data_IF_621107902254
#
_entry.id   IF_621107902254
#
_cell.length_a   1.000
_cell.length_b   1.000
_cell.length_c   1.000
_cell.angle_alpha   90.00
_cell.angle_beta   90.00
_cell.angle_gamma   90.00
#
_symmetry.space_group_name_H-M   'P 1'
#
loop_
_entity.id
_entity.type
_entity.pdbx_description
1 polymer ?
#
# COMPACT_ATOMS: atom_id res chain seq x y z
N UNK A 1 -5.18 -9.18 -8.79
CA UNK A 1 -4.86 -9.52 -7.88
C UNK A 1 -3.94 -10.60 -7.52
N UNK A 2 -4.25 -11.63 -8.30
CA UNK A 2 -3.53 -12.80 -7.74
C UNK A 2 -1.84 -12.50 -8.19
N UNK A 3 -1.48 -11.50 -9.39
CA UNK A 3 0.02 -11.77 -9.34
C UNK A 3 0.27 -10.68 -8.47
N UNK A 4 -0.41 -9.91 -7.47
CA UNK A 4 0.35 -8.93 -6.34
C UNK A 4 0.44 -9.64 -5.00
N UNK A 5 -0.52 -10.30 -5.03
CA UNK A 5 -0.33 -11.40 -3.69
C UNK A 5 0.73 -12.55 -3.74
N UNK A 6 1.14 -12.99 -4.71
CA UNK A 6 2.24 -14.06 -5.40
C UNK A 6 3.48 -13.30 -5.29
N UNK A 7 3.81 -11.85 -5.68
CA UNK A 7 4.58 -11.01 -5.22
C UNK A 7 5.22 -10.37 -3.83
N UNK A 8 3.86 -10.30 -3.12
CA UNK A 8 3.96 -10.57 -1.52
C UNK A 8 4.38 -11.18 -1.14
N UNK A 9 3.93 -12.81 -1.29
CA UNK A 9 4.74 -13.82 -0.92
C UNK A 9 5.73 -14.06 -1.29
N UNK A 10 6.50 -13.62 -2.25
CA UNK A 10 8.17 -13.76 -2.57
C UNK A 10 8.79 -12.76 -2.01
N UNK A 11 8.17 -11.32 -1.51
CA UNK A 11 9.11 -10.56 -0.98
C UNK A 11 9.18 -10.94 0.69
N UNK A 12 8.02 -12.21 0.93
CA UNK A 12 8.26 -12.67 2.29
C UNK A 12 8.95 -13.82 2.66
N UNK A 13 9.27 -14.34 1.45
CA UNK A 13 9.80 -15.84 1.88
C UNK A 13 11.11 -16.16 1.26
N UNK A 14 11.16 -15.01 0.20
CA UNK A 14 12.58 -14.55 -0.70
C UNK A 14 12.55 -15.60 -2.16
N UNK A 15 13.08 -14.96 -2.98
CA UNK A 15 13.10 -15.21 -4.44
C UNK A 15 13.61 -16.72 -4.50
N UNK A 16 14.70 -17.58 -3.83
CA UNK A 16 14.86 -18.64 -3.80
C UNK A 16 14.12 -20.05 -3.47
N UNK A 17 13.31 -19.39 -2.64
CA UNK A 17 12.07 -19.92 -1.62
C UNK A 17 10.74 -20.39 -2.61
N UNK A 18 10.47 -19.19 -2.92
CA UNK A 18 9.69 -19.06 -4.24
C UNK A 18 9.78 -19.61 -5.33
N UNK A 19 10.81 -20.11 -6.01
CA UNK A 19 11.02 -20.90 -6.79
C UNK A 19 11.28 -21.82 -6.85
N UNK A 20 11.42 -22.42 -5.47
CA UNK A 20 11.35 -23.83 -4.75
C UNK A 20 9.93 -24.40 -4.78
N UNK A 21 9.23 -23.71 -4.16
CA UNK A 21 7.88 -23.45 -4.25
C UNK A 21 7.09 -23.86 -5.74
N UNK A 22 7.25 -22.81 -5.93
CA UNK A 22 6.93 -22.95 -7.89
C UNK A 22 6.94 -24.20 -8.54
N UNK A 23 8.09 -24.67 -8.61
CA UNK A 23 8.73 -25.84 -8.92
C UNK A 23 8.13 -26.97 -9.06
N UNK A 24 8.17 -27.20 -6.72
CA UNK A 24 7.64 -28.38 -6.54
C UNK A 24 6.25 -28.13 -6.63
N UNK A 25 5.25 -27.53 -7.16
CA UNK A 25 3.77 -27.45 -7.20
C UNK A 25 3.53 -27.80 -9.10
N UNK A 26 4.34 -27.09 -9.44
CA UNK A 26 3.89 -27.08 -10.79
C UNK A 26 4.41 -29.09 -11.61
N UNK A 27 5.54 -29.41 -10.49
CA UNK A 27 6.05 -30.91 -11.03
C UNK A 27 4.84 -32.16 -10.21
N UNK A 28 4.56 -31.28 -9.18
CA UNK A 28 3.25 -32.67 -8.08
C UNK A 28 2.18 -32.46 -9.10
N UNK A 29 1.68 -31.25 -9.40
CA UNK A 29 0.59 -31.35 -10.03
C UNK A 29 0.44 -31.26 -11.66
N UNK A 30 1.49 -31.87 -12.60
CA UNK A 30 1.80 -31.96 -13.67
C UNK A 30 0.37 -32.88 -14.42
N UNK A 31 -0.34 -32.33 -14.96
CA UNK A 31 -1.11 -33.05 -16.15
C UNK A 31 -2.83 -33.12 -15.51
N UNK A 32 -2.61 -31.98 -14.02
CA UNK A 32 -3.91 -32.73 -13.39
C UNK A 32 -4.49 -31.07 -12.95
N UNK A 33 -5.53 -30.89 -12.41
CA UNK A 33 -5.77 -29.61 -11.79
C UNK A 33 -5.77 -29.56 -10.11
N UNK A 34 -5.78 -28.50 -10.28
CA UNK A 34 -5.12 -27.73 -8.59
C UNK A 34 -5.84 -27.03 -8.02
N UNK A 35 -5.89 -26.55 -6.59
CA UNK A 35 -6.83 -25.59 -5.85
C UNK A 35 -5.79 -24.68 -5.12
N UNK A 36 -6.61 -23.97 -3.96
CA UNK A 36 -5.42 -23.24 -3.61
C UNK A 36 -4.44 -23.89 -2.29
N UNK A 37 -5.28 -24.89 -1.77
CA UNK A 37 -4.95 -25.62 -1.00
C UNK A 37 -3.20 -26.82 -1.38
N UNK A 38 -3.82 -27.03 -2.50
CA UNK A 38 -2.68 -27.52 -3.25
C UNK A 38 -1.36 -26.55 -3.06
N UNK A 39 -1.46 -25.29 -3.38
CA UNK A 39 -0.45 -24.23 -3.45
C UNK A 39 -0.01 -23.99 -1.91
N UNK A 40 -0.90 -24.05 -1.16
CA UNK A 40 -0.48 -23.50 0.26
C UNK A 40 0.63 -25.00 1.06
N UNK A 41 -0.20 -25.77 0.42
CA UNK A 41 0.68 -27.40 1.00
C UNK A 41 2.29 -27.14 0.20
N UNK A 42 2.28 -26.81 -0.80
CA UNK A 42 3.60 -26.95 -1.53
C UNK A 42 4.64 -25.36 -1.33
N UNK A 43 3.81 -24.56 -0.10
CA UNK A 43 4.55 -23.80 0.16
C UNK A 43 4.93 -24.24 1.92
N UNK A 44 3.83 -24.78 2.64
CA UNK A 44 4.39 -25.70 3.83
C UNK A 44 5.58 -26.51 3.73
N UNK A 45 5.67 -27.06 2.55
CA UNK A 45 6.72 -28.61 2.26
C UNK A 45 7.83 -27.50 2.40
N UNK A 46 7.71 -26.34 1.87
CA UNK A 46 9.47 -25.54 1.48
C UNK A 46 9.65 -24.73 2.81
N UNK A 47 8.39 -24.14 3.11
CA UNK A 47 9.35 -23.24 4.23
C UNK A 47 8.08 -23.81 5.43
N UNK A 48 8.46 -24.46 6.20
CA UNK A 48 7.44 -25.53 7.45
C UNK A 48 7.85 -24.56 8.39
N UNK A 49 8.34 -23.24 8.51
CA UNK A 49 8.69 -22.21 9.99
C UNK A 49 7.79 -21.27 9.87
N UNK A 50 7.34 -20.84 8.79
CA UNK A 50 6.43 -19.90 8.22
C UNK A 50 5.22 -20.32 8.27
N UNK A 51 3.74 -19.64 8.98
CA UNK A 51 2.46 -19.91 9.09
C UNK A 51 1.97 -19.27 7.93
N UNK A 52 2.05 -19.34 6.77
CA UNK A 52 1.21 -18.72 5.93
C UNK A 52 0.11 -18.60 5.06
N UNK A 53 -0.40 -19.80 5.81
CA UNK A 53 -1.83 -19.89 5.42
C UNK A 53 -2.75 -19.37 5.58
N UNK A 54 -2.85 -18.06 6.71
CA UNK A 54 -4.09 -17.37 7.35
C UNK A 54 -3.68 -15.84 6.30
N UNK A 55 -2.60 -16.05 5.91
CA UNK A 55 -1.98 -14.70 5.12
C UNK A 55 -2.53 -14.90 3.82
N UNK A 56 -2.63 -16.29 3.03
CA UNK A 56 -2.62 -16.64 1.38
C UNK A 56 -4.36 -16.66 1.59
N UNK A 57 -5.17 -17.45 2.55
CA UNK A 57 -6.57 -17.32 2.74
C UNK A 57 -7.33 -16.08 2.56
N UNK A 58 -6.63 -15.21 4.03
CA UNK A 58 -7.18 -13.86 3.59
C UNK A 58 -7.54 -12.69 2.61
N UNK A 59 -6.39 -13.01 1.92
CA UNK A 59 -5.81 -12.30 0.12
C UNK A 59 -6.62 -12.94 -0.39
N UNK A 60 -6.69 -14.64 -0.70
CA UNK A 60 -7.44 -15.11 -1.98
C UNK A 60 -8.73 -15.38 -1.95
N UNK A 61 -9.16 -15.19 -0.70
CA UNK A 61 -11.27 -15.91 -0.48
C UNK A 61 -11.67 -14.50 -0.30
N UNK A 62 -11.15 -13.24 0.19
CA UNK A 62 -11.81 -11.98 0.23
C UNK A 62 -11.41 -11.15 -1.27
N UNK A 63 -12.97 -10.28 -1.66
CA UNK A 63 -12.53 -9.78 -2.73
C UNK A 63 -11.93 -8.02 -2.78
N UNK A 64 -11.33 -8.29 -1.64
CA UNK A 64 -10.90 -6.34 -1.09
C UNK A 64 -9.31 -6.76 -0.75
N UNK A 65 -9.07 -5.62 -0.19
CA UNK A 65 -7.40 -5.54 0.14
C UNK A 65 -7.87 -4.82 1.45
N UNK A 66 -6.78 -4.22 2.46
CA UNK A 66 -7.11 -3.44 3.40
C UNK A 66 -6.01 -2.35 3.21
N UNK A 67 -6.65 -1.38 4.04
CA UNK A 67 -6.05 0.01 4.41
C UNK A 67 -5.79 -0.25 5.89
N UNK A 68 -4.88 0.35 5.83
CA UNK A 68 -4.13 0.60 7.07
C UNK A 68 -3.71 2.08 7.71
N UNK A 69 -4.44 2.47 8.29
CA UNK A 69 -4.68 3.92 9.05
C UNK A 69 -3.43 3.99 9.91
N UNK A 70 -2.58 4.82 10.29
CA UNK A 70 -1.42 5.04 11.16
C UNK A 70 -2.00 6.09 11.81
N UNK A 71 -1.87 6.30 13.16
CA UNK A 71 -2.13 7.21 14.32
C UNK A 71 -0.44 7.21 14.79
N UNK A 72 -0.14 8.14 15.24
CA UNK A 72 1.29 8.47 15.98
C UNK A 72 1.21 9.29 17.49
N UNK A 73 1.57 8.49 18.17
CA UNK A 73 1.44 9.43 19.69
C UNK A 73 2.81 8.26 20.44
N UNK A 74 2.57 9.48 21.79
CA UNK A 74 3.75 8.76 22.64
C UNK A 74 5.30 7.76 22.33
N UNK A 75 5.74 8.42 20.96
CA UNK A 75 6.89 6.99 20.68
C UNK A 75 6.44 6.13 19.76
N UNK A 76 5.08 5.91 19.39
CA UNK A 76 4.33 4.74 19.09
C UNK A 76 3.73 5.14 17.98
N UNK A 77 3.45 3.87 16.87
CA UNK A 77 2.83 4.40 15.89
C UNK A 77 1.58 3.30 15.97
N UNK A 78 0.75 3.34 15.85
CA UNK A 78 -0.69 2.09 15.61
C UNK A 78 -1.74 2.23 14.80
N UNK A 79 -1.26 0.79 14.26
CA UNK A 79 -1.47 0.68 13.04
C UNK A 79 -3.53 0.04 13.11
N UNK A 80 -3.90 0.47 12.62
CA UNK A 80 -5.64 -0.56 12.11
C UNK A 80 -5.97 -0.40 10.80
N UNK A 81 -6.19 -1.50 10.59
CA UNK A 81 -6.82 -1.91 9.53
C UNK A 81 -8.55 -1.86 9.23
N UNK A 82 -8.81 -1.32 7.90
CA UNK A 82 -10.32 -1.54 7.61
C UNK A 82 -10.10 -2.01 6.40
N UNK A 83 -11.13 -2.13 5.54
CA UNK A 83 -11.93 -2.47 3.95
C UNK A 83 -11.57 -1.36 2.95
N UNK A 84 -10.49 -1.48 2.44
CA UNK A 84 -10.62 -0.25 1.18
C UNK A 84 -11.64 -0.34 0.38
N UNK A 85 -12.27 0.46 0.78
CA UNK A 85 -13.56 0.77 -0.15
C UNK A 85 -13.98 2.28 0.00
N UNK A 86 -14.86 2.80 -1.08
CA UNK A 86 -15.63 4.19 -1.20
C UNK A 86 -16.71 4.50 -0.83
N UNK A 87 -17.65 3.46 -0.19
CA UNK A 87 -18.82 3.54 0.21
C UNK A 87 -19.14 3.35 1.87
N UNK A 88 -19.87 4.23 2.70
CA UNK A 88 -20.01 3.80 3.90
C UNK A 88 -21.18 3.15 3.99
N UNK A 89 -21.65 2.22 2.95
CA UNK A 89 -22.98 1.76 2.67
C UNK A 89 -22.84 0.10 2.82
N UNK A 90 -21.31 -0.24 2.69
CA UNK A 90 -21.19 -1.87 2.67
C UNK A 90 -21.09 -2.11 4.40
N UNK A 91 -21.89 -3.63 4.44
CA UNK A 91 -21.44 -4.26 5.32
C UNK A 91 -20.42 -5.14 5.49
N UNK A 92 -19.50 -4.66 5.21
CA UNK A 92 -18.27 -5.55 5.64
C UNK A 92 -17.67 -5.65 7.06
N UNK A 93 -18.46 -5.46 7.88
CA UNK A 93 -18.33 -5.97 9.02
C UNK A 93 -17.30 -6.70 9.65
N UNK A 94 -15.94 -6.85 9.89
CA UNK A 94 -15.60 -8.22 9.87
C UNK A 94 -14.12 -8.81 9.03
N UNK A 95 -14.48 -8.12 7.82
CA UNK A 95 -13.20 -8.57 6.96
C UNK A 95 -11.88 -7.74 7.94
N UNK A 96 -10.77 -8.90 7.95
CA UNK A 96 -9.45 -8.51 8.06
C UNK A 96 -8.23 -9.63 7.39
N UNK A 97 -7.29 -9.33 7.49
CA UNK A 97 -6.38 -9.66 6.61
C UNK A 97 -4.85 -9.85 7.77
N UNK A 98 -4.43 -11.23 7.58
CA UNK A 98 -3.38 -11.08 8.04
C UNK A 98 -2.16 -10.45 7.08
N UNK A 99 -1.88 -9.54 7.68
CA UNK A 99 -0.95 -8.59 6.88
C UNK A 99 0.65 -8.59 7.20
N UNK A 100 1.83 -8.70 6.06
CA UNK A 100 3.05 -8.93 6.07
C UNK A 100 3.08 -7.19 6.48
N UNK A 101 3.47 -6.35 7.11
CA UNK A 101 3.46 -4.97 7.26
C UNK A 101 5.20 -5.43 6.70
N UNK A 102 5.85 -4.10 5.93
CA UNK A 102 7.18 -3.74 5.88
C UNK A 102 7.12 -2.16 6.19
N UNK A 103 8.06 -1.50 6.79
CA UNK A 103 8.84 -0.12 7.17
C UNK A 103 9.37 0.04 7.95
N UNK A 104 9.93 1.46 7.07
CA UNK A 104 11.08 2.03 7.62
C UNK A 104 10.71 3.27 8.23
N UNK A 105 11.57 4.52 8.98
CA UNK A 105 11.76 5.79 9.93
C UNK A 105 12.66 6.47 9.29
N UNK A 106 12.28 7.72 10.12
CA UNK A 106 13.56 8.53 9.85
C UNK A 106 15.09 8.08 10.49
N UNK A 107 14.74 7.03 11.53
CA UNK A 107 16.12 7.15 12.40
C UNK A 107 16.88 5.51 11.66
N UNK A 108 16.07 4.72 11.09
CA UNK A 108 16.00 3.37 10.06
C UNK A 108 15.72 3.32 8.72
N UNK A 109 16.29 3.24 7.82
CA UNK A 109 16.51 3.09 6.52
C UNK A 109 16.45 1.70 6.13
N UNK A 110 16.46 0.50 7.16
CA UNK A 110 16.91 -0.46 6.73
C UNK A 110 15.26 -1.37 7.01
N UNK A 111 14.53 -2.39 5.99
CA UNK A 111 13.09 -2.48 5.74
C UNK A 111 13.27 -3.69 7.23
N UNK A 112 11.88 -2.76 8.19
CA UNK A 112 11.78 -3.71 9.30
C UNK A 112 10.59 -4.35 8.89
N UNK A 113 10.08 -6.04 9.80
CA UNK A 113 9.12 -6.55 9.52
C UNK A 113 8.52 -6.92 9.93
N UNK A 114 6.87 -7.22 9.89
CA UNK A 114 6.22 -7.38 11.78
C UNK A 114 4.90 -7.86 11.05
N UNK A 115 4.19 -8.99 11.77
CA UNK A 115 2.92 -9.53 11.16
C UNK A 115 1.43 -8.37 11.93
N UNK A 116 0.39 -8.07 11.03
CA UNK A 116 -0.48 -7.46 11.78
C UNK A 116 -1.57 -8.66 11.37
N UNK A 117 -1.84 -9.21 12.51
CA UNK A 117 -2.88 -10.46 12.21
C UNK A 117 -3.86 -10.45 12.34
N UNK A 118 -4.70 -10.93 11.66
CA UNK A 118 -6.42 -10.30 11.27
C UNK A 118 -7.32 -10.66 12.24
N UNK A 119 -6.38 -11.37 13.61
CA UNK A 119 -7.51 -11.50 14.88
C UNK A 119 -7.27 -10.40 15.67
N UNK A 120 -5.91 -9.28 15.26
CA UNK A 120 -5.62 -8.13 15.89
C UNK A 120 -6.83 -6.50 15.84
N UNK A 121 -7.12 -6.18 16.60
CA UNK A 121 -8.06 -5.03 16.44
C UNK A 121 -6.86 -3.59 16.08
N UNK A 122 -5.54 -3.87 16.55
CA UNK A 122 -4.67 -2.71 16.30
C UNK A 122 -3.44 -3.13 16.75
N UNK A 123 -2.44 -3.26 16.03
CA UNK A 123 -0.66 -3.18 15.63
C UNK A 123 0.09 -1.98 16.51
N UNK A 124 0.78 -2.04 17.21
CA UNK A 124 1.59 -1.11 18.00
C UNK A 124 2.93 -1.21 17.31
N UNK A 125 3.81 -0.53 16.81
CA UNK A 125 5.19 -0.34 16.43
C UNK A 125 5.56 1.08 17.57
N UNK A 126 6.64 -0.14 18.52
CA UNK A 126 7.44 1.34 19.29
C UNK A 126 8.43 1.71 18.45
N UNK A 127 9.03 3.16 18.28
CA UNK A 127 10.11 3.60 17.18
C UNK A 127 10.15 5.17 18.11
N UNK A 128 10.26 5.05 19.81
CA UNK A 128 10.65 6.66 20.44
C UNK A 128 11.14 7.24 19.79
N UNK A 129 12.29 7.05 18.98
CA UNK A 129 13.01 8.78 18.88
C UNK A 129 12.46 8.54 16.93
N UNK A 130 11.53 7.82 16.27
CA UNK A 130 11.04 8.02 15.03
C UNK A 130 10.24 9.31 14.83
N UNK A 131 10.48 10.27 14.18
CA UNK A 131 9.55 11.52 13.72
C UNK A 131 8.14 10.84 12.74
N UNK A 132 8.75 9.99 11.39
CA UNK A 132 7.51 9.47 10.62
C UNK A 132 8.08 7.97 10.21
N UNK A 133 7.23 7.28 10.16
CA UNK A 133 7.10 6.10 9.44
C UNK A 133 6.62 5.91 7.79
N UNK A 134 7.25 5.44 7.25
CA UNK A 134 6.49 4.94 6.32
C UNK A 134 6.58 3.25 6.01
N UNK A 135 4.82 2.36 5.33
CA UNK A 135 5.03 1.42 5.90
C UNK A 135 5.17 1.16 4.12
N UNK A 136 5.31 -0.32 3.59
CA UNK A 136 5.06 -0.85 2.36
C UNK A 136 6.29 -0.05 1.62
N UNK A 137 7.57 0.24 1.95
CA UNK A 137 8.44 1.14 1.04
C UNK A 137 9.13 0.89 0.03
N UNK A 138 8.73 -0.06 -0.18
CA UNK A 138 9.00 -0.93 -1.72
C UNK A 138 7.82 -1.36 -2.50
N UNK A 139 6.32 -0.82 -2.00
CA UNK A 139 5.49 -0.78 -2.96
C UNK A 139 4.97 -2.52 -3.01
N UNK A 140 5.79 -3.71 -3.15
CA UNK A 140 5.55 -4.86 -2.91
C UNK A 140 4.16 -5.41 -2.03
N UNK A 141 3.78 -4.83 -1.05
CA UNK A 141 2.38 -4.93 -0.23
C UNK A 141 1.47 -5.15 -0.89
N UNK A 142 -0.29 -5.94 -0.88
CA UNK A 142 -0.74 -5.38 -1.35
C UNK A 142 -2.14 -5.25 -0.67
N UNK A 143 -1.80 -3.70 0.04
CA UNK A 143 -2.77 -2.90 0.75
C UNK A 143 -2.28 -1.45 0.81
N UNK A 144 -3.05 -0.61 1.12
CA UNK A 144 -3.01 0.69 0.49
C UNK A 144 -2.76 1.40 2.03
N UNK A 145 -1.69 2.04 2.35
CA UNK A 145 -1.78 3.15 3.74
C UNK A 145 -2.26 4.30 3.71
N UNK A 146 -2.99 4.92 4.72
CA UNK A 146 -3.33 6.57 5.44
C UNK A 146 -2.69 6.53 6.58
N UNK A 147 -2.00 7.82 6.71
CA UNK A 147 -1.50 8.70 7.78
C UNK A 147 -2.81 9.44 8.24
N UNK A 148 -2.72 9.49 9.62
CA UNK A 148 -2.61 10.80 10.28
C UNK A 148 -2.09 12.17 10.06
N UNK A 149 -3.49 13.28 9.89
CA UNK A 149 -2.73 14.53 9.52
C UNK A 149 -2.08 14.99 9.69
N UNK A 150 -1.09 15.00 10.78
CA UNK A 150 -0.08 15.30 11.58
C UNK A 150 1.51 14.32 10.69
N UNK A 151 1.17 13.34 10.35
CA UNK A 151 2.13 12.18 9.79
C UNK A 151 2.43 12.59 8.03
N UNK A 152 1.14 12.69 7.89
CA UNK A 152 1.37 13.25 6.48
C UNK A 152 1.71 14.34 5.98
N UNK A 153 1.60 15.74 6.96
CA UNK A 153 2.26 16.99 7.19
C UNK A 153 3.83 16.74 7.15
N UNK A 154 4.36 16.06 7.88
CA UNK A 154 5.62 15.23 8.43
C UNK A 154 6.30 14.71 7.31
N UNK A 155 5.57 13.84 6.36
CA UNK A 155 6.20 13.24 5.49
C UNK A 155 6.64 14.30 4.02
N UNK A 156 5.12 14.58 4.10
CA UNK A 156 5.17 15.92 2.50
C UNK A 156 6.67 16.82 2.82
N UNK A 157 6.67 16.98 3.76
CA UNK A 157 7.90 18.30 4.16
C UNK A 157 8.96 17.05 3.79
N UNK A 158 9.77 15.80 4.13
CA UNK A 158 10.92 15.22 3.80
C UNK A 158 10.45 14.61 2.10
N UNK A 159 9.63 14.89 1.30
CA UNK A 159 9.50 14.18 0.38
C UNK A 159 10.68 13.83 -0.84
N UNK A 160 11.27 14.94 -0.67
CA UNK A 160 12.66 14.63 -1.17
C UNK A 160 13.55 14.17 -0.90
N UNK A 161 13.18 13.42 0.63
CA UNK A 161 14.70 12.42 1.13
C UNK A 161 14.78 11.75 0.87
N UNK A 162 13.08 10.79 0.16
CA UNK A 162 12.77 9.74 -0.43
C UNK A 162 13.28 9.35 -1.29
N UNK A 163 13.29 7.79 -1.52
CA UNK A 163 13.59 6.91 -2.66
C UNK A 163 12.94 7.08 -4.03
N UNK A 164 12.99 6.91 -5.06
CA UNK A 164 11.69 6.91 -6.12
C UNK A 164 10.91 5.99 -5.69
N UNK A 165 11.27 4.75 -5.50
CA UNK A 165 10.20 3.51 -4.78
C UNK A 165 9.25 4.25 -3.90
N UNK A 166 9.69 4.44 -2.56
CA UNK A 166 8.84 5.46 -1.55
C UNK A 166 8.05 6.17 -2.22
N UNK A 167 8.48 6.99 -3.09
CA UNK A 167 7.81 8.45 -3.16
C UNK A 167 6.50 7.73 -4.35
N UNK A 168 6.60 6.77 -4.86
CA UNK A 168 5.41 6.09 -6.33
C UNK A 168 5.06 5.47 -4.97
N UNK A 169 4.76 4.57 -4.04
CA UNK A 169 4.27 4.52 -2.88
C UNK A 169 3.13 5.27 -2.22
N UNK A 170 4.48 6.46 -1.28
CA UNK A 170 3.36 7.41 -0.28
C UNK A 170 2.64 8.20 -1.29
N UNK A 171 2.69 8.81 -2.96
CA UNK A 171 1.79 9.07 -3.78
C UNK A 171 0.52 7.97 -4.12
N UNK A 172 0.62 6.96 -4.29
CA UNK A 172 -0.02 6.20 -4.45
C UNK A 172 -1.16 5.91 -3.43
N UNK A 173 -0.91 6.14 -2.37
CA UNK A 173 -0.90 5.90 -0.65
C UNK A 173 -2.52 7.26 -0.57
N UNK A 174 -1.42 8.07 -0.55
CA UNK A 174 -2.24 9.71 -0.66
C UNK A 174 -3.32 9.56 -1.49
N UNK A 175 -2.68 9.15 -2.64
CA UNK A 175 -4.26 9.51 -3.57
C UNK A 175 -5.19 8.21 -3.57
N UNK A 176 -5.03 7.34 -2.75
CA UNK A 176 -6.28 6.51 -2.16
C UNK A 176 -6.69 7.03 -0.66
N UNK A 177 -5.96 7.67 -0.10
CA UNK A 177 -6.42 8.37 0.97
C UNK A 177 -6.98 9.41 0.19
N UNK A 178 -6.65 9.99 -0.54
CA UNK A 178 -7.82 11.39 -0.98
C UNK A 178 -8.94 10.88 -1.28
N UNK A 179 -8.83 9.61 -2.18
CA UNK A 179 -10.60 8.71 -2.59
C UNK A 179 -10.97 8.60 -1.62
N UNK A 180 -10.82 8.24 -0.57
CA UNK A 180 -11.87 7.32 0.64
C UNK A 180 -11.70 8.90 1.69
N UNK A 181 -11.28 9.93 1.43
CA UNK A 181 -11.80 10.97 2.40
C UNK A 181 -10.98 11.16 3.68
N UNK A 182 -9.76 10.02 3.57
CA UNK A 182 -8.97 10.15 5.19
C UNK A 182 -7.86 11.12 4.28
N UNK A 183 -7.76 11.69 4.00
CA UNK A 183 -6.16 12.70 2.98
C UNK A 183 -6.78 13.94 2.29
N UNK A 184 -6.43 15.22 2.90
CA UNK A 184 -7.09 16.55 2.11
C UNK A 184 -6.75 16.39 0.79
N UNK A 185 -7.41 16.84 -0.09
CA UNK A 185 -6.27 17.44 -1.54
C UNK A 185 -4.54 18.18 -1.68
N UNK A 186 -4.49 18.94 -0.47
CA UNK A 186 -3.90 19.20 -0.33
C UNK A 186 -2.48 18.36 0.12
N UNK A 187 -2.20 17.19 0.53
CA UNK A 187 -1.45 16.47 0.34
C UNK A 187 -0.78 15.65 -0.54
N UNK A 188 -1.61 15.30 -1.40
CA UNK A 188 -1.38 15.12 -3.06
C UNK A 188 -0.99 16.45 -3.70
N UNK A 189 -1.45 17.28 -3.94
CA UNK A 189 -1.49 18.89 -4.56
C UNK A 189 -0.12 18.91 -4.27
N UNK A 190 0.91 18.95 -2.66
CA UNK A 190 2.14 19.38 -2.17
C UNK A 190 2.80 18.47 -2.60
N UNK A 191 2.28 17.36 -2.88
CA UNK A 191 3.91 16.05 -3.35
C UNK A 191 3.95 16.24 -5.04
N UNK A 192 3.01 16.71 -5.67
CA UNK A 192 2.79 17.47 -7.17
C UNK A 192 3.46 18.10 -7.25
N UNK A 193 3.84 19.48 -6.33
CA UNK A 193 4.57 20.92 -6.66
C UNK A 193 6.23 19.89 -6.63
N UNK A 194 6.49 18.82 -5.60
CA UNK A 194 7.60 18.60 -5.81
C UNK A 194 8.54 17.53 -6.79
N UNK A 195 7.68 17.38 -7.78
CA UNK A 195 7.58 15.98 -8.18
C UNK A 195 8.30 16.85 -9.64
N UNK A 196 9.39 16.66 -9.97
CA UNK A 196 10.19 17.65 -11.16
C UNK A 196 10.69 16.65 -12.39
N UNK A 197 10.56 15.19 -12.38
CA UNK A 197 10.62 13.81 -13.04
C UNK A 197 9.24 13.70 -14.15
N UNK A 198 9.40 13.68 -15.57
CA UNK A 198 7.83 13.69 -16.01
C UNK A 198 7.60 12.27 -16.15
N UNK A 199 8.44 11.12 -15.79
CA UNK A 199 7.81 10.21 -15.64
C UNK A 199 7.61 9.56 -14.32
N UNK A 200 7.48 10.43 -13.38
CA UNK A 200 6.90 10.20 -12.16
C UNK A 200 5.40 10.92 -12.08
N UNK A 201 5.23 11.46 -13.35
CA UNK A 201 3.95 12.52 -12.97
C UNK A 201 2.43 11.12 -13.68
N UNK A 202 3.18 10.02 -14.18
CA UNK A 202 1.92 8.97 -14.36
C UNK A 202 1.62 8.34 -12.82
N UNK A 203 1.87 8.39 -11.49
CA UNK A 203 1.45 7.86 -10.38
C UNK A 203 0.47 8.99 -10.03
N UNK A 204 0.44 9.70 -10.59
CA UNK A 204 -0.63 11.50 -10.20
C UNK A 204 -1.86 11.26 -11.00
N UNK A 205 -2.10 10.06 -12.36
CA UNK A 205 -3.58 10.30 -13.16
C UNK A 205 -4.02 9.65 -12.35
N UNK A 206 -4.56 8.88 -11.36
CA UNK A 206 -5.81 8.64 -10.62
C UNK A 206 -6.33 9.40 -9.62
N UNK A 207 -5.28 10.35 -9.07
CA UNK A 207 -5.50 11.82 -8.84
C UNK A 207 -6.41 12.88 -9.68
N UNK A 208 -6.00 12.61 -10.63
CA UNK A 208 -6.75 13.70 -11.90
C UNK A 208 -7.83 13.01 -12.55
N UNK A 209 -7.83 11.84 -12.85
CA UNK A 209 -8.92 11.22 -12.96
C UNK A 209 -10.45 11.40 -11.40
N UNK A 210 -10.13 11.07 -10.37
CA UNK A 210 -10.50 11.11 -9.16
C UNK A 210 -10.98 13.42 -9.17
N UNK A 211 -10.61 13.69 -9.39
CA UNK A 211 -10.70 15.13 -9.49
C UNK A 211 -11.75 15.17 -10.29
N UNK A 212 -11.77 15.12 -12.05
CA UNK A 212 -12.20 15.06 -13.26
C UNK A 212 -14.11 14.66 -12.39
N UNK A 213 -13.88 13.36 -11.76
CA UNK A 213 -15.20 12.86 -11.68
C UNK A 213 -15.90 13.73 -10.44
N UNK A 214 -15.26 14.45 -9.62
CA UNK A 214 -15.57 14.77 -8.52
C UNK A 214 -16.54 16.54 -8.68
N UNK A 215 -15.09 16.66 -9.63
CA UNK A 215 -15.40 18.54 -10.17
C UNK A 215 -16.22 18.72 -11.96
N UNK A 216 -16.66 17.61 -11.88
CA UNK A 216 -17.78 17.26 -13.08
C UNK A 216 -19.02 18.25 -12.97
N UNK A 217 -19.41 18.89 -11.70
CA UNK A 217 -20.55 19.64 -11.35
C UNK A 217 -19.94 20.93 -10.89
N UNK A 218 -18.29 21.62 -11.84
CA UNK A 218 -17.73 23.33 -11.34
C UNK A 218 -17.00 23.13 -12.52
N UNK A 219 -17.44 23.65 -13.58
CA UNK A 219 -16.96 24.21 -14.77
C UNK A 219 -15.49 24.84 -14.52
N UNK A 220 -15.66 25.63 -13.39
CA UNK A 220 -14.40 26.62 -13.38
C UNK A 220 -13.16 26.02 -13.13
N UNK A 221 -13.39 25.07 -11.54
CA UNK A 221 -12.39 24.24 -11.27
C UNK A 221 -12.12 23.47 -12.00
N UNK A 222 -12.53 22.52 -13.21
CA UNK A 222 -12.24 21.97 -14.47
C UNK A 222 -11.06 22.75 -15.09
N UNK A 223 -11.35 23.74 -15.52
CA UNK A 223 -10.51 24.86 -16.37
C UNK A 223 -9.50 24.84 -15.84
N UNK A 224 -9.61 25.37 -14.03
CA UNK A 224 -8.39 25.67 -13.51
C UNK A 224 -7.29 24.91 -13.17
N UNK A 225 -8.06 23.06 -12.83
CA UNK A 225 -6.99 22.28 -13.14
C UNK A 225 -6.20 21.52 -14.35
N UNK A 226 -7.20 21.80 -15.06
CA UNK A 226 -6.55 21.51 -16.68
C UNK A 226 -5.35 22.33 -17.40
N UNK A 227 -5.61 23.87 -16.83
CA UNK A 227 -4.73 24.87 -17.28
C UNK A 227 -3.48 24.71 -16.61
N UNK A 228 -3.37 24.53 -14.87
CA UNK A 228 -2.02 23.89 -14.10
C UNK A 228 -1.66 22.62 -14.79
N UNK A 229 -2.34 21.71 -15.24
CA UNK A 229 -1.58 20.40 -15.71
C UNK A 229 -0.88 20.50 -16.92
N UNK A 230 -1.78 21.39 -17.79
CA UNK A 230 -1.02 21.62 -19.13
C UNK A 230 0.13 22.89 -19.10
N UNK A 231 -0.14 23.58 -18.02
CA UNK A 231 0.99 24.79 -17.58
C UNK A 231 2.60 24.11 -17.48
N UNK A 232 2.19 23.05 -16.47
CA UNK A 232 3.59 22.04 -15.53
C UNK A 232 4.35 21.31 -16.97
N UNK A 233 3.39 20.58 -17.77
CA UNK A 233 3.80 19.91 -19.15
C UNK A 233 4.88 20.58 -19.54
N UNK A 234 4.19 21.93 -20.33
CA UNK A 234 4.85 22.49 -20.83
C UNK A 234 5.87 23.29 -20.39
N UNK A 235 6.21 23.30 -19.55
CA UNK A 235 7.61 23.94 -19.07
C UNK A 235 8.82 23.92 -17.86
N UNK A 236 8.34 21.88 -18.21
CA UNK A 236 9.57 21.23 -18.04
C UNK A 236 9.74 19.85 -18.77
N UNK A 237 8.75 20.07 -19.79
CA UNK A 237 9.67 19.05 -20.60
C UNK A 237 10.34 19.74 -21.82
#
# INVERSE_FOLDING_TARGET
QGAAILLMLESIIGEEAFQKVVQRFLKTHAYGTVTTNDFITAIEDVVPEMNLRDFIESYVYQNRFPLIHVESGNGTFILKQQVCATTAKHTDFGQKWTVPITYITDKNKDPKFVWFDKDMDSLTIAEPDAEWIILNPQGTGHYKVSLAANQWETITQRFQDLTPAERTTLISDAVYSFRFGLASCSVVINMMKQVNNPKQWASFLEFHVILNERMRCDENNEKALKAYIKWRVKTKG
#
